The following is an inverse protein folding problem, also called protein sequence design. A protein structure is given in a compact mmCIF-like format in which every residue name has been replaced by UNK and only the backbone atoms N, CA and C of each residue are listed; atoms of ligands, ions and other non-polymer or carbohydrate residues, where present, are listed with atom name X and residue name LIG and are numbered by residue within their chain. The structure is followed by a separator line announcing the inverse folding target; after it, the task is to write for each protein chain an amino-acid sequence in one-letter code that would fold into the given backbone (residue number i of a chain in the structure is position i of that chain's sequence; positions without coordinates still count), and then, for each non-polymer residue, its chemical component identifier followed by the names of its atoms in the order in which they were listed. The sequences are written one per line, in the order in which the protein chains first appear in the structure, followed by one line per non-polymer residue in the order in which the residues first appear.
data_IF_146385100035
#
_entry.id   IF_146385100035
#
_cell.length_a   1.000
_cell.length_b   1.000
_cell.length_c   1.000
_cell.angle_alpha   90.00
_cell.angle_beta   90.00
_cell.angle_gamma   90.00
#
_symmetry.space_group_name_H-M   'P 1'
#
loop_
_entity.id
_entity.type
_entity.pdbx_description
1 polymer ?
#
# COMPACT_ATOMS: atom_id res chain seq x y z
N UNK A 1 44.23 44.71 7.89
CA UNK A 1 42.75 45.27 7.56
C UNK A 1 42.23 43.07 7.19
N UNK A 2 41.79 42.51 8.23
CA UNK A 2 41.23 41.56 8.11
C UNK A 2 39.44 41.37 7.97
N UNK A 3 38.97 41.10 6.52
CA UNK A 3 37.72 41.32 6.71
C UNK A 3 36.92 39.98 7.61
N UNK A 4 35.99 40.48 8.93
CA UNK A 4 35.28 39.95 9.61
C UNK A 4 34.02 39.25 7.92
N UNK A 5 33.45 37.84 9.19
CA UNK A 5 32.46 36.90 7.70
C UNK A 5 31.19 37.53 8.79
N UNK A 6 30.36 37.67 7.58
CA UNK A 6 29.20 37.88 7.92
C UNK A 6 28.29 37.28 8.44
N UNK A 7 27.28 36.90 9.58
CA UNK A 7 26.88 36.92 10.44
C UNK A 7 25.56 35.96 9.61
N UNK A 8 25.27 34.97 10.43
CA UNK A 8 24.98 33.35 9.56
C UNK A 8 23.05 34.49 10.17
N UNK A 9 22.41 34.31 8.81
CA UNK A 9 20.98 35.11 9.15
C UNK A 9 19.89 33.74 10.13
N UNK A 10 19.54 34.11 10.71
CA UNK A 10 18.08 33.43 11.13
C UNK A 10 17.47 32.55 10.58
N UNK A 11 17.74 31.35 10.29
CA UNK A 11 16.73 30.51 10.12
C UNK A 11 15.22 30.15 11.42
N UNK A 12 14.77 30.97 11.12
CA UNK A 12 13.27 30.50 12.47
C UNK A 12 12.46 29.43 11.83
N UNK A 13 13.30 28.36 11.44
CA UNK A 13 11.94 27.10 11.89
C UNK A 13 11.09 27.35 12.78
N UNK A 14 10.08 28.08 12.68
CA UNK A 14 8.91 27.72 13.82
C UNK A 14 8.09 26.83 13.40
N UNK A 15 9.08 25.38 13.70
CA UNK A 15 8.35 24.12 14.06
C UNK A 15 7.33 24.40 15.13
N UNK A 16 6.13 24.15 15.62
CA UNK A 16 5.12 24.01 16.66
C UNK A 16 5.88 25.22 17.66
N UNK A 17 4.68 25.69 17.75
CA UNK A 17 3.82 26.79 18.56
C UNK A 17 3.09 25.94 19.67
N UNK A 18 3.03 25.43 20.89
CA UNK A 18 1.93 24.67 21.68
C UNK A 18 0.83 26.36 21.77
N UNK A 19 -0.09 26.16 21.08
CA UNK A 19 -1.20 27.02 21.30
C UNK A 19 -1.74 26.10 22.75
N UNK A 20 -1.55 26.73 23.53
CA UNK A 20 -2.30 26.17 24.95
C UNK A 20 -3.20 25.96 25.01
N UNK A 21 -3.82 24.82 26.12
CA UNK A 21 -4.71 23.82 26.73
C UNK A 21 -5.72 23.39 25.24
N UNK A 22 -5.41 22.30 24.96
CA UNK A 22 -5.51 20.73 23.97
C UNK A 22 -5.81 20.22 25.71
N UNK A 23 -7.15 20.17 25.78
CA UNK A 23 -7.89 19.62 26.35
C UNK A 23 -7.95 18.06 25.15
N UNK A 24 -8.01 17.02 25.54
CA UNK A 24 -8.27 15.71 24.68
C UNK A 24 -9.41 15.68 24.60
N UNK A 25 -9.86 17.14 23.45
CA UNK A 25 -11.21 16.54 22.86
C UNK A 25 -11.09 15.94 22.01
N UNK A 26 -11.00 14.61 21.43
CA UNK A 26 -11.03 13.25 20.37
C UNK A 26 -11.44 14.26 19.28
N UNK A 27 -10.46 14.22 18.11
CA UNK A 27 -11.01 13.88 16.68
C UNK A 27 -12.36 13.74 16.59
N UNK A 28 -13.30 14.43 15.77
CA UNK A 28 -14.91 13.85 16.09
C UNK A 28 -14.93 12.92 14.85
N UNK A 29 -15.78 12.30 14.81
CA UNK A 29 -16.26 11.14 14.16
C UNK A 29 -16.78 11.97 12.72
N UNK A 30 -15.65 11.48 11.48
CA UNK A 30 -16.17 12.56 10.27
C UNK A 30 -17.45 12.44 9.81
N UNK A 31 -17.81 13.76 8.79
CA UNK A 31 -19.44 13.70 8.75
C UNK A 31 -19.82 13.06 7.32
N UNK A 32 -20.70 12.57 7.58
CA UNK A 32 -21.42 11.41 6.77
C UNK A 32 -20.31 10.56 6.13
N UNK A 33 -20.03 9.60 7.39
CA UNK A 33 -19.30 8.29 7.32
C UNK A 33 -17.65 8.35 6.46
N UNK A 34 -17.73 9.85 5.77
CA UNK A 34 -16.32 9.37 4.72
C UNK A 34 -15.00 10.24 5.72
N UNK A 35 -14.53 9.24 6.29
CA UNK A 35 -12.85 9.15 6.97
C UNK A 35 -11.98 9.88 5.99
N UNK A 36 -11.87 9.61 4.80
CA UNK A 36 -11.15 10.57 3.32
C UNK A 36 -11.88 11.06 2.14
N UNK A 37 -11.66 12.27 1.87
CA UNK A 37 -12.60 12.99 1.01
C UNK A 37 -11.10 13.97 0.00
N UNK A 38 -11.15 12.92 -1.15
CA UNK A 38 -10.08 13.78 -2.15
C UNK A 38 -11.37 13.62 -3.47
N UNK A 39 -11.00 14.88 -3.84
CA UNK A 39 -11.69 15.29 -4.71
C UNK A 39 -10.67 16.15 -6.00
N UNK A 40 -10.78 15.51 -7.01
CA UNK A 40 -9.88 15.97 -8.35
C UNK A 40 -8.73 16.85 -7.85
N UNK A 41 -8.01 15.96 -7.29
CA UNK A 41 -6.76 16.36 -6.39
C UNK A 41 -5.55 16.48 -7.79
N UNK A 42 -4.75 17.23 -7.87
CA UNK A 42 -3.73 17.44 -8.88
C UNK A 42 -2.65 18.35 -8.21
N UNK A 43 -1.44 17.39 -8.66
CA UNK A 43 0.53 17.83 -7.93
C UNK A 43 0.83 18.07 -9.40
N UNK A 44 1.67 18.94 -9.66
CA UNK A 44 2.53 19.46 -10.68
C UNK A 44 3.66 20.43 -10.12
N UNK A 45 4.71 19.63 -11.07
CA UNK A 45 6.11 20.04 -10.75
C UNK A 45 6.61 20.83 -11.82
N UNK A 46 6.92 22.12 -12.07
CA UNK A 46 6.47 22.61 -13.08
C UNK A 46 5.66 21.74 -14.74
N UNK A 47 6.48 21.27 -15.36
CA UNK A 47 5.37 20.75 -16.53
C UNK A 47 5.14 19.30 -16.34
N UNK A 48 5.77 18.86 -15.17
CA UNK A 48 5.69 17.21 -15.42
C UNK A 48 3.83 17.36 -13.97
N UNK A 49 3.56 16.12 -14.40
CA UNK A 49 2.26 16.55 -13.57
C UNK A 49 2.10 14.88 -12.99
N UNK A 50 2.37 15.04 -11.48
CA UNK A 50 2.69 14.15 -10.95
C UNK A 50 1.63 13.19 -10.37
N UNK A 51 0.13 13.87 -10.30
CA UNK A 51 -0.85 13.41 -9.66
C UNK A 51 -2.13 14.38 -10.63
N UNK A 52 -2.85 13.13 -11.06
CA UNK A 52 -3.98 14.08 -12.00
C UNK A 52 -5.15 13.78 -12.02
N UNK A 53 -6.20 14.87 -11.30
CA UNK A 53 -7.30 14.90 -11.38
C UNK A 53 -7.70 13.53 -10.19
N UNK A 54 -7.27 13.01 -9.29
CA UNK A 54 -7.68 11.90 -8.82
C UNK A 54 -8.69 12.23 -7.41
N UNK A 55 -9.66 11.19 -7.63
CA UNK A 55 -10.62 11.46 -6.87
C UNK A 55 -11.41 10.00 -6.30
N UNK A 56 -11.76 10.17 -4.80
CA UNK A 56 -12.15 9.13 -3.93
C UNK A 56 -12.52 9.10 -2.74
N UNK A 57 -13.04 8.40 -2.26
CA UNK A 57 -13.71 8.08 -0.80
C UNK A 57 -13.23 7.21 -0.08
N UNK A 58 -12.96 7.29 1.24
CA UNK A 58 -12.57 6.37 2.52
C UNK A 58 -13.36 6.48 3.44
N UNK A 59 -14.11 5.07 3.59
CA UNK A 59 -14.92 5.04 5.05
C UNK A 59 -14.59 4.89 6.24
N UNK A 60 -15.13 5.14 7.19
CA UNK A 60 -14.73 5.06 8.39
C UNK A 60 -14.72 3.66 8.44
N UNK A 61 -13.41 3.42 9.00
CA UNK A 61 -13.32 1.98 9.73
C UNK A 61 -13.05 0.81 8.88
N UNK A 62 -12.43 1.17 7.31
CA UNK A 62 -12.32 0.65 6.19
C UNK A 62 -10.61 0.70 5.83
N UNK A 63 -9.87 -0.68 5.92
CA UNK A 63 -8.62 -0.48 5.15
C UNK A 63 -8.31 -0.21 3.57
N UNK A 64 -8.44 0.86 3.39
CA UNK A 64 -8.01 1.30 2.27
C UNK A 64 -6.55 1.14 1.36
N UNK A 65 -6.32 0.83 0.26
CA UNK A 65 -5.35 0.63 -0.76
C UNK A 65 -4.66 1.17 -1.84
N UNK A 66 -3.82 2.03 -2.01
CA UNK A 66 -3.35 2.68 -2.94
C UNK A 66 -2.01 1.65 -3.44
N UNK A 67 -2.78 1.35 -4.33
CA UNK A 67 -1.80 0.52 -5.19
C UNK A 67 -0.90 0.73 -6.99
N UNK A 68 -0.29 0.76 -6.50
CA UNK A 68 0.42 0.89 -8.16
C UNK A 68 2.10 0.54 -8.26
N UNK A 69 2.91 0.87 -9.25
CA UNK A 69 4.44 0.57 -9.72
C UNK A 69 4.80 1.93 -8.92
N UNK A 70 6.42 1.75 -8.95
CA UNK A 70 6.79 3.18 -8.59
C UNK A 70 6.91 4.15 -8.89
N UNK A 71 6.68 5.32 -9.00
CA UNK A 71 6.87 6.91 -9.38
C UNK A 71 5.31 7.08 -9.96
N UNK A 72 3.91 5.52 -9.56
CA UNK A 72 2.66 6.00 -10.18
C UNK A 72 1.94 7.44 -9.34
N UNK A 73 2.59 8.05 -8.73
CA UNK A 73 2.11 9.25 -7.60
C UNK A 73 1.99 8.68 -5.92
N UNK A 74 1.49 7.57 -5.77
CA UNK A 74 1.00 7.44 -4.27
C UNK A 74 1.33 7.93 -3.23
N UNK A 75 2.93 8.04 -3.38
CA UNK A 75 3.50 8.75 -1.85
C UNK A 75 3.27 10.43 -2.21
N UNK A 76 2.72 10.52 -3.28
CA UNK A 76 2.64 12.22 -3.39
C UNK A 76 1.29 12.48 -3.16
N UNK A 77 0.48 11.58 -3.30
CA UNK A 77 -0.78 11.67 -3.02
C UNK A 77 -1.13 11.51 -1.66
N UNK A 78 -0.29 10.38 -0.38
CA UNK A 78 -0.02 10.60 0.74
C UNK A 78 0.23 11.84 0.94
N UNK A 79 1.43 12.27 1.09
CA UNK A 79 2.04 13.64 0.96
C UNK A 79 1.30 14.78 0.90
N UNK A 80 0.08 14.83 -0.17
CA UNK A 80 -0.64 15.99 0.37
C UNK A 80 -1.78 15.96 0.54
N UNK A 81 -1.97 14.77 1.40
CA UNK A 81 -3.31 14.43 2.05
C UNK A 81 -2.85 14.64 3.24
N UNK A 82 -1.68 14.08 3.88
CA UNK A 82 -1.15 13.95 4.88
C UNK A 82 -0.44 15.83 5.44
N UNK A 83 -0.76 16.93 4.71
CA UNK A 83 -0.16 18.27 4.29
C UNK A 83 1.15 18.52 4.36
N UNK A 84 2.46 17.40 4.06
CA UNK A 84 3.17 17.59 3.93
C UNK A 84 4.08 17.98 2.70
N UNK A 85 3.10 18.07 1.87
CA UNK A 85 2.99 18.99 0.62
C UNK A 85 1.81 19.06 0.00
N UNK A 86 2.33 21.13 -0.51
CA UNK A 86 0.90 21.66 -1.09
C UNK A 86 0.55 21.20 -2.46
N UNK A 87 -1.10 21.11 -2.40
CA UNK A 87 -2.28 20.28 -3.44
C UNK A 87 -2.02 21.54 -4.87
N UNK A 88 -1.77 21.31 -5.88
CA UNK A 88 -1.52 22.37 -7.01
C UNK A 88 -3.56 22.76 -7.86
N UNK A 89 -3.87 21.59 -7.63
CA UNK A 89 -5.72 21.91 -7.61
C UNK A 89 -6.59 20.88 -6.95
N UNK A 90 -7.83 20.96 -6.82
CA UNK A 90 -8.81 20.37 -6.33
C UNK A 90 -8.62 20.61 -4.57
N UNK A 91 -9.10 19.07 -3.99
CA UNK A 91 -9.10 19.62 -2.24
C UNK A 91 -8.73 18.19 -1.78
N UNK A 92 -8.63 18.39 -0.33
CA UNK A 92 -8.39 16.87 0.17
C UNK A 92 -8.83 16.92 1.87
N UNK A 93 -10.58 16.31 2.12
CA UNK A 93 -10.83 16.17 3.51
C UNK A 93 -9.97 15.86 4.06
N UNK A 94 -9.78 15.65 5.21
CA UNK A 94 -9.17 14.48 6.71
C UNK A 94 -10.21 14.36 8.04
N UNK A 95 -11.20 14.09 7.87
CA UNK A 95 -12.02 13.27 8.87
C UNK A 95 -12.85 14.93 8.82
N UNK A 96 -13.36 15.60 7.52
CA UNK A 96 -14.03 16.87 7.10
C UNK A 96 -13.19 17.66 7.31
N UNK A 97 -11.63 17.72 7.45
CA UNK A 97 -11.48 19.11 7.69
C UNK A 97 -10.29 19.19 6.31
N UNK A 98 -10.52 20.53 5.43
CA UNK A 98 -9.44 20.51 4.61
C UNK A 98 -7.95 20.42 4.98
N UNK A 99 -7.16 19.72 4.08
CA UNK A 99 -5.59 19.73 4.70
C UNK A 99 -4.80 21.15 4.20
N UNK A 100 -5.81 21.76 3.19
CA UNK A 100 -5.14 23.72 2.87
C UNK A 100 -6.01 24.40 4.11
N UNK A 101 -6.82 24.31 4.73
CA UNK A 101 -7.36 25.58 5.19
C UNK A 101 -7.21 25.09 6.42
N UNK A 102 -7.35 23.82 7.08
CA UNK A 102 -7.85 23.69 8.63
C UNK A 102 -6.24 22.39 9.06
N UNK A 103 -4.97 22.40 8.17
CA UNK A 103 -4.08 21.35 8.12
C UNK A 103 -3.80 21.13 10.21
N UNK A 104 -3.89 21.84 11.18
CA UNK A 104 -3.74 21.24 11.70
C UNK A 104 -4.72 20.44 12.73
N UNK A 105 -6.25 20.64 12.29
CA UNK A 105 -7.05 20.11 13.09
C UNK A 105 -7.23 18.60 12.42
N UNK A 106 -6.55 18.82 10.54
CA UNK A 106 -6.65 17.30 9.90
C UNK A 106 -5.29 16.61 10.78
N UNK A 107 -4.06 17.40 10.66
CA UNK A 107 -3.19 16.47 11.62
C UNK A 107 -3.26 15.88 12.89
N UNK A 108 -4.14 16.35 13.96
CA UNK A 108 -4.38 15.88 15.02
C UNK A 108 -5.29 14.65 14.93
N UNK A 109 -5.94 14.03 13.64
CA UNK A 109 -6.51 12.88 13.23
C UNK A 109 -6.39 11.89 12.33
N UNK A 110 -4.90 12.28 12.28
CA UNK A 110 -4.06 11.26 11.44
C UNK A 110 -2.90 10.83 12.40
N UNK A 111 -2.50 9.83 12.15
CA UNK A 111 -1.20 9.12 12.48
C UNK A 111 -0.34 8.97 11.22
N UNK A 112 0.83 9.32 10.81
CA UNK A 112 1.87 8.60 9.25
C UNK A 112 2.66 8.02 9.89
N UNK A 113 3.12 7.30 9.45
CA UNK A 113 4.27 6.19 8.78
C UNK A 113 4.76 6.19 7.35
N UNK A 114 6.10 7.17 7.59
CA UNK A 114 6.78 7.61 5.83
C UNK A 114 7.02 5.56 6.07
N UNK A 115 7.35 5.86 4.51
CA UNK A 115 8.67 4.27 3.99
C UNK A 115 9.75 4.08 4.75
N UNK A 116 10.53 5.02 5.26
CA UNK A 116 11.37 5.09 5.91
C UNK A 116 11.43 5.07 7.45
N UNK A 117 12.50 4.09 8.03
CA UNK A 117 12.04 3.62 9.41
C UNK A 117 12.61 5.64 9.80
N UNK A 118 12.20 5.89 11.38
CA UNK A 118 12.27 7.45 11.72
C UNK A 118 12.42 7.28 13.10
N UNK A 119 12.35 6.21 13.88
CA UNK A 119 12.61 5.77 15.16
C UNK A 119 14.23 6.08 15.32
N UNK A 120 14.60 6.73 16.73
CA UNK A 120 15.51 7.02 16.90
C UNK A 120 16.35 5.85 17.31
N UNK A 121 17.54 5.43 16.64
CA UNK A 121 18.12 4.38 17.42
C UNK A 121 19.22 3.93 18.44
N UNK A 122 19.47 5.11 19.58
CA UNK A 122 19.93 5.07 20.26
C UNK A 122 19.15 5.23 21.54
N UNK A 123 17.85 5.59 21.38
CA UNK A 123 17.14 5.46 22.24
C UNK A 123 16.42 3.79 22.32
N UNK A 124 15.65 3.75 23.63
CA UNK A 124 14.76 2.38 23.61
C UNK A 124 13.62 2.71 23.51
N UNK A 125 12.77 1.46 23.29
CA UNK A 125 11.12 1.48 22.78
C UNK A 125 10.61 2.66 23.21
N UNK A 126 10.93 2.39 24.66
CA UNK A 126 9.89 3.08 25.54
C UNK A 126 10.12 4.78 25.58
N UNK A 127 11.25 4.90 25.25
CA UNK A 127 11.68 6.49 24.82
C UNK A 127 11.67 7.01 23.66
N UNK A 128 11.47 6.27 22.59
CA UNK A 128 10.61 6.43 21.33
C UNK A 128 9.55 6.92 21.59
N UNK A 129 8.36 5.77 22.28
CA UNK A 129 6.98 6.46 22.23
C UNK A 129 6.84 7.63 22.88
N UNK A 130 7.38 7.68 24.24
CA UNK A 130 7.50 8.31 25.04
C UNK A 130 7.63 10.53 24.41
N UNK A 131 8.55 10.29 23.54
CA UNK A 131 8.62 11.39 23.11
C UNK A 131 7.53 11.98 22.05
N UNK A 132 7.24 10.74 21.26
CA UNK A 132 6.18 10.91 20.25
C UNK A 132 4.53 11.54 21.12
N UNK A 133 4.33 11.16 22.22
CA UNK A 133 3.90 10.91 23.23
C UNK A 133 3.67 12.49 23.55
N UNK A 134 4.92 13.00 23.89
CA UNK A 134 5.19 14.20 24.23
C UNK A 134 4.53 15.01 23.27
N UNK A 135 5.17 15.38 22.16
CA UNK A 135 4.67 15.71 20.41
C UNK A 135 3.44 15.79 20.46
N UNK A 136 2.96 15.13 20.63
CA UNK A 136 1.67 14.85 20.12
C UNK A 136 0.87 15.32 21.44
N UNK A 137 1.12 15.82 22.29
CA UNK A 137 0.26 16.70 23.72
C UNK A 137 -0.29 15.31 24.28
N UNK A 138 -0.02 14.07 24.15
CA UNK A 138 -0.80 13.22 25.04
C UNK A 138 -0.39 13.09 26.42
N UNK A 139 -1.10 13.82 27.32
CA UNK A 139 -1.83 13.89 28.39
C UNK A 139 -0.68 12.73 29.61
N UNK A 140 -0.19 12.83 30.71
CA UNK A 140 1.11 12.39 31.36
C UNK A 140 0.27 11.38 32.02
N UNK A 141 -0.79 11.85 32.94
CA UNK A 141 -1.54 10.92 33.37
C UNK A 141 -2.19 9.64 32.57
N UNK A 142 -2.07 9.62 31.14
CA UNK A 142 -2.57 8.54 30.13
C UNK A 142 -1.50 7.87 29.50
N UNK A 143 -0.63 8.47 29.19
CA UNK A 143 0.66 8.49 28.54
C UNK A 143 1.02 6.84 28.85
N UNK A 144 1.65 6.36 30.24
CA UNK A 144 1.85 5.32 30.72
C UNK A 144 1.27 3.89 29.83
N UNK A 145 -0.03 4.41 30.50
CA UNK A 145 -1.55 3.26 29.99
C UNK A 145 -1.43 2.98 28.71
N UNK A 146 -1.62 4.19 27.38
CA UNK A 146 -1.64 4.25 26.26
C UNK A 146 -0.20 3.57 26.00
N UNK A 147 0.90 3.62 26.13
CA UNK A 147 2.39 3.07 25.69
C UNK A 147 2.03 1.79 26.33
N UNK A 148 1.42 1.05 27.55
CA UNK A 148 1.42 -0.35 27.75
C UNK A 148 0.80 -1.26 27.09
N UNK A 149 -0.49 -0.33 26.82
CA UNK A 149 -1.64 -0.84 25.68
C UNK A 149 -1.02 -1.02 24.21
N UNK A 150 -0.04 -0.28 23.84
CA UNK A 150 0.55 -0.26 22.52
C UNK A 150 2.06 -1.30 22.35
N UNK A 151 2.27 -1.55 23.51
CA UNK A 151 3.84 -2.58 23.51
C UNK A 151 2.84 -3.89 23.44
N UNK A 152 1.65 -3.95 24.10
CA UNK A 152 1.55 -5.09 23.69
C UNK A 152 0.58 -5.75 22.78
N UNK A 153 0.07 -4.37 21.97
CA UNK A 153 -0.77 -4.79 20.73
C UNK A 153 0.24 -4.96 19.78
N UNK A 154 1.25 -4.18 19.62
CA UNK A 154 2.56 -4.63 18.83
C UNK A 154 3.63 -5.76 19.06
N UNK A 155 3.60 -6.08 20.11
CA UNK A 155 4.19 -7.36 20.50
C UNK A 155 5.88 -7.14 21.43
N UNK A 156 5.84 -5.81 21.58
CA UNK A 156 7.21 -5.10 21.82
C UNK A 156 7.35 -5.06 23.25
N UNK A 157 6.60 -5.87 24.00
CA UNK A 157 6.68 -5.20 25.74
C UNK A 157 7.91 -6.08 26.10
N UNK A 158 8.15 -7.00 26.17
CA UNK A 158 9.71 -7.99 26.16
C UNK A 158 10.86 -7.06 26.17
N UNK A 159 10.77 -5.90 25.31
CA UNK A 159 11.46 -4.77 24.14
C UNK A 159 11.49 -3.85 24.65
N UNK A 160 10.47 -3.50 25.51
CA UNK A 160 10.44 -2.07 26.10
C UNK A 160 11.73 -1.24 26.78
N UNK A 161 12.72 -1.84 27.42
CA UNK A 161 14.20 -1.13 27.71
C UNK A 161 15.25 -1.47 27.01
N UNK A 162 14.95 -2.28 25.48
CA UNK A 162 16.09 -2.44 24.17
C UNK A 162 16.16 -1.21 23.76
N UNK A 163 17.21 -0.87 23.37
CA UNK A 163 17.89 0.08 22.72
C UNK A 163 17.36 -0.12 21.03
N UNK A 164 16.63 0.51 20.36
CA UNK A 164 16.12 0.66 19.34
C UNK A 164 16.73 -0.42 18.20
N UNK A 165 18.03 0.26 17.97
CA UNK A 165 19.09 -0.94 17.14
C UNK A 165 19.42 -2.05 17.60
N UNK A 166 19.24 -2.58 18.89
CA UNK A 166 19.10 -4.21 18.34
C UNK A 166 17.78 -4.84 18.42
N UNK A 167 16.87 -4.06 17.68
CA UNK A 167 15.70 -4.71 17.36
C UNK A 167 15.79 -5.16 15.49
N UNK A 168 15.15 -6.09 14.95
CA UNK A 168 15.00 -6.67 14.15
C UNK A 168 14.67 -5.67 13.29
N UNK A 169 14.45 -5.61 11.84
CA UNK A 169 13.58 -4.94 10.60
C UNK A 169 12.24 -5.19 11.01
N UNK A 170 11.54 -6.20 10.97
CA UNK A 170 9.73 -5.88 11.53
C UNK A 170 9.72 -5.50 12.83
N UNK A 171 10.82 -5.88 14.20
CA UNK A 171 10.55 -5.21 15.48
C UNK A 171 10.56 -3.73 15.41
N UNK A 172 11.13 -3.14 14.40
CA UNK A 172 11.06 -1.75 14.60
C UNK A 172 10.16 -1.27 13.29
N UNK A 173 9.90 -2.03 12.86
CA UNK A 173 8.48 -1.33 11.70
C UNK A 173 7.44 -1.61 12.47
N UNK A 174 7.12 -2.42 13.49
CA UNK A 174 6.20 -2.23 14.56
C UNK A 174 6.19 -1.56 15.47
N UNK A 175 7.47 -0.79 15.81
CA UNK A 175 7.53 0.27 16.76
C UNK A 175 7.20 1.40 16.09
N UNK A 176 7.26 1.77 15.31
CA UNK A 176 6.71 3.12 13.81
C UNK A 176 5.64 3.05 13.99
N UNK A 177 5.09 2.00 14.01
CA UNK A 177 3.30 1.72 13.82
C UNK A 177 3.37 1.67 15.25
N UNK A 178 3.45 1.76 16.26
CA UNK A 178 2.80 2.10 17.63
C UNK A 178 3.05 3.29 17.47
N UNK A 179 3.91 4.31 17.30
CA UNK A 179 4.43 5.81 17.33
C UNK A 179 3.75 6.12 16.62
N UNK A 180 2.81 5.80 15.72
CA UNK A 180 1.95 6.72 15.00
C UNK A 180 0.56 6.42 15.73
N UNK A 181 0.57 5.57 16.69
CA UNK A 181 -0.82 5.37 17.04
C UNK A 181 -0.73 5.62 18.87
N UNK A 182 0.27 6.61 19.22
CA UNK A 182 0.21 7.03 20.53
C UNK A 182 -0.66 8.40 20.81
N UNK A 183 -0.63 8.66 20.36
CA UNK A 183 -2.05 9.99 20.02
C UNK A 183 -3.52 9.72 19.77
N UNK A 184 -3.45 8.39 19.37
CA UNK A 184 -4.81 7.12 19.51
C UNK A 184 -5.68 8.43 17.89
N UNK A 185 -5.06 8.37 16.67
CA UNK A 185 -5.76 8.94 15.70
C UNK A 185 -7.04 8.21 15.27
N UNK A 186 -7.82 8.91 14.47
CA UNK A 186 -8.88 8.15 13.44
C UNK A 186 -8.59 7.49 12.71
N UNK A 187 -8.09 7.88 11.68
CA UNK A 187 -7.25 7.85 10.56
C UNK A 187 -5.63 7.23 10.62
N UNK A 188 -5.00 6.49 9.90
CA UNK A 188 -3.91 5.95 9.90
C UNK A 188 -3.13 5.72 8.75
N UNK A 189 -2.15 6.67 8.24
CA UNK A 189 -1.49 6.27 6.97
C UNK A 189 -0.24 5.84 6.95
N UNK A 190 -0.38 4.95 6.02
CA UNK A 190 1.00 3.96 6.08
C UNK A 190 1.88 4.16 4.41
N UNK A 191 2.72 4.77 4.78
CA UNK A 191 3.35 4.17 2.98
C UNK A 191 4.30 3.17 2.96
N UNK A 192 4.19 2.21 2.41
CA UNK A 192 4.92 1.27 2.17
C UNK A 192 5.14 0.49 3.01
N UNK A 193 4.35 -0.10 4.04
CA UNK A 193 4.36 -0.76 5.26
C UNK A 193 5.39 -1.80 5.41
N UNK A 194 5.30 -3.07 4.63
CA UNK A 194 5.94 -3.87 4.34
C UNK A 194 7.74 -3.56 3.99
N UNK A 195 7.65 -3.19 2.93
CA UNK A 195 8.61 -2.77 2.14
C UNK A 195 10.03 -3.23 3.00
N UNK A 196 10.76 -4.12 2.46
CA UNK A 196 12.13 -4.80 2.81
C UNK A 196 11.95 -5.07 4.07
N UNK A 197 10.97 -6.01 4.05
CA UNK A 197 10.92 -7.18 5.29
C UNK A 197 10.75 -8.45 4.89
N UNK A 198 11.19 -9.28 5.79
CA UNK A 198 11.11 -10.72 4.99
C UNK A 198 9.63 -11.12 5.28
N UNK A 199 9.33 -12.64 4.45
CA UNK A 199 8.00 -12.60 4.08
C UNK A 199 7.53 -13.24 5.96
N UNK A 200 7.91 -13.91 6.86
CA UNK A 200 7.37 -14.03 7.95
C UNK A 200 7.07 -12.47 9.18
N UNK A 201 8.27 -11.54 8.86
CA UNK A 201 7.49 -9.84 9.38
C UNK A 201 6.76 -9.87 8.93
N UNK A 202 6.24 -9.84 7.64
CA UNK A 202 6.00 -9.12 6.60
C UNK A 202 3.78 -9.35 7.07
N UNK A 203 3.92 -10.83 6.81
CA UNK A 203 1.96 -11.39 7.51
C UNK A 203 2.37 -10.76 8.92
N UNK A 204 3.58 -11.24 10.27
CA UNK A 204 2.91 -10.73 11.06
C UNK A 204 2.57 -8.72 10.96
N UNK A 205 3.36 -8.16 10.29
CA UNK A 205 2.45 -6.46 10.54
C UNK A 205 1.40 -6.81 9.90
N UNK A 206 0.91 -7.78 9.03
CA UNK A 206 -0.52 -7.50 8.38
C UNK A 206 -1.69 -7.63 9.42
N UNK A 207 -1.51 -9.15 10.34
CA UNK A 207 -2.68 -9.60 11.37
C UNK A 207 -2.18 -8.18 12.21
N UNK A 208 -1.03 -7.75 12.67
CA UNK A 208 -1.04 -6.44 13.56
C UNK A 208 -2.03 -5.47 13.18
N UNK A 209 -1.61 -5.36 11.44
CA UNK A 209 -2.74 -4.17 11.41
C UNK A 209 -3.89 -4.51 11.21
N UNK A 210 -4.56 -5.51 10.91
CA UNK A 210 -5.77 -5.82 10.84
C UNK A 210 -6.48 -5.97 12.59
N UNK A 211 -5.51 -6.61 13.19
CA UNK A 211 -5.87 -6.90 15.02
C UNK A 211 -6.52 -4.99 15.58
N UNK A 212 -5.66 -3.94 15.01
CA UNK A 212 -5.11 -2.50 15.66
C UNK A 212 -7.04 -2.38 14.58
N UNK A 213 -6.99 -2.31 13.04
CA UNK A 213 -8.33 -2.14 13.37
C UNK A 213 -9.44 -2.22 13.78
N UNK A 214 -9.64 -3.63 13.65
CA UNK A 214 -10.63 -4.23 14.94
C UNK A 214 -11.13 -3.82 16.08
N UNK A 215 -9.74 -3.26 16.75
CA UNK A 215 -9.87 -3.13 18.10
C UNK A 215 -9.82 -1.25 18.45
N UNK A 216 -9.45 -0.90 17.51
CA UNK A 216 -9.74 0.64 17.78
C UNK A 216 -10.48 1.59 16.36
N UNK A 217 -11.48 1.18 16.07
CA UNK A 217 -12.33 1.91 14.79
C UNK A 217 -11.66 2.82 14.52
N UNK A 218 -10.19 2.42 13.65
CA UNK A 218 -9.27 3.05 13.12
C UNK A 218 -9.48 2.76 11.29
N UNK A 219 -9.65 4.14 10.93
CA UNK A 219 -9.96 4.05 9.24
C UNK A 219 -8.22 3.64 9.15
N UNK A 220 -8.03 3.27 7.90
CA UNK A 220 -6.53 2.81 7.63
C UNK A 220 -6.12 3.38 5.75
N UNK A 221 -5.07 3.64 5.70
CA UNK A 221 -5.04 3.97 4.20
C UNK A 221 -3.36 3.92 3.89
N UNK A 222 -3.37 2.72 3.16
CA UNK A 222 -1.76 2.02 2.92
C UNK A 222 -1.65 2.18 1.78
N UNK A 223 -0.30 2.80 0.52
CA UNK A 223 0.21 2.27 -0.05
C UNK A 223 0.87 1.33 -0.32
N UNK A 224 1.12 0.41 -1.05
CA UNK A 224 1.59 -0.86 -1.58
C UNK A 224 2.01 -0.86 -3.25
N UNK A 225 2.96 -1.89 -3.74
CA UNK A 225 3.57 -2.19 -5.38
C UNK A 225 3.44 -3.81 -4.42
N UNK A 226 2.46 -4.24 -3.67
CA UNK A 226 2.54 -5.57 -3.79
C UNK A 226 1.16 -6.29 -3.60
N UNK A 227 1.04 -7.24 -4.85
CA UNK A 227 -0.43 -7.44 -5.10
C UNK A 227 -0.94 -8.15 -3.58
N UNK A 228 -0.58 -9.31 -2.60
CA UNK A 228 -0.29 -10.02 -2.21
C UNK A 228 -0.88 -9.46 -0.29
N UNK A 229 -0.53 -8.22 -0.66
CA UNK A 229 -0.72 -7.02 0.70
C UNK A 229 -1.92 -6.21 0.33
N UNK A 230 -2.44 -5.91 -0.59
CA UNK A 230 -3.27 -5.28 -0.57
C UNK A 230 -4.73 -6.45 -1.19
N UNK A 231 -3.87 -7.33 -1.75
CA UNK A 231 -5.71 -8.32 -1.54
C UNK A 231 -5.84 -8.97 -0.32
N UNK A 232 -5.07 -8.90 0.82
CA UNK A 232 -5.12 -9.65 1.96
C UNK A 232 -5.85 -8.74 2.88
N UNK A 233 -5.75 -7.27 2.77
CA UNK A 233 -5.80 -6.40 3.94
C UNK A 233 -6.75 -5.54 3.50
N UNK A 234 -7.14 -5.32 2.49
CA UNK A 234 -7.66 -3.71 1.80
C UNK A 234 -9.34 -4.22 1.40
N UNK A 235 -9.81 -3.64 2.23
CA UNK A 235 -11.44 -3.56 2.06
C UNK A 235 -11.79 -3.13 0.47
N UNK A 236 -11.15 -2.13 -0.13
CA UNK A 236 -11.16 -1.26 -1.27
C UNK A 236 -9.54 -0.89 -1.59
N UNK A 237 -9.49 -0.93 -3.18
CA UNK A 237 -8.21 -0.90 -3.84
C UNK A 237 -8.36 0.26 -5.13
N UNK A 238 -7.87 1.06 -4.70
CA UNK A 238 -7.45 2.17 -5.77
C UNK A 238 -6.38 1.76 -6.25
N UNK A 239 -6.40 1.56 -7.90
CA UNK A 239 -5.45 1.36 -8.84
C UNK A 239 -4.50 2.82 -9.12
N UNK A 240 -3.62 3.03 -8.95
CA UNK A 240 -3.30 4.17 -9.54
C UNK A 240 -2.14 4.17 -10.37
N UNK A 241 -1.48 4.77 -11.38
CA UNK A 241 -0.78 4.40 -12.37
C UNK A 241 -0.58 6.20 -13.46
N UNK A 242 0.71 6.31 -13.61
CA UNK A 242 0.99 7.37 -14.15
C UNK A 242 0.03 8.61 -13.34
N UNK A 243 -0.27 8.64 -12.13
CA UNK A 243 -0.79 9.76 -11.42
C UNK A 243 -2.30 10.08 -11.81
N UNK A 244 -2.89 8.37 -12.56
CA UNK A 244 -4.41 8.65 -12.68
C UNK A 244 -4.79 7.61 -12.04
N UNK A 245 -6.17 7.46 -11.02
CA UNK A 245 -6.79 6.45 -11.07
C UNK A 245 -7.20 5.69 -11.92
N UNK A 246 -6.97 4.45 -11.92
CA UNK A 246 -7.46 3.79 -13.06
C UNK A 246 -8.27 2.61 -13.06
N UNK A 247 -8.81 2.21 -11.73
CA UNK A 247 -9.70 1.37 -11.09
C UNK A 247 -10.32 1.25 -9.41
N UNK A 248 -11.21 1.74 -9.14
CA UNK A 248 -11.53 1.97 -7.61
C UNK A 248 -12.60 0.48 -7.52
N UNK A 249 -12.01 -0.26 -6.36
CA UNK A 249 -13.08 -1.69 -6.09
C UNK A 249 -12.93 -2.40 -4.70
N UNK A 250 -13.54 -3.08 -4.24
CA UNK A 250 -12.95 -4.50 -3.38
C UNK A 250 -11.84 -5.67 -4.53
N UNK A 251 -11.32 -5.75 -3.29
CA UNK A 251 -10.44 -6.58 -4.09
C UNK A 251 -11.29 -8.03 -5.18
N UNK A 252 -11.89 -8.99 -4.72
CA UNK A 252 -13.15 -9.37 -5.28
C UNK A 252 -13.99 -8.88 -6.43
N UNK A 253 -14.46 -7.77 -6.29
CA UNK A 253 -14.82 -6.89 -7.79
C UNK A 253 -13.56 -6.60 -8.77
N UNK A 254 -12.85 -6.13 -8.01
CA UNK A 254 -11.90 -6.30 -9.56
C UNK A 254 -11.10 -7.01 -10.08
N UNK A 255 -11.51 -8.19 -9.45
CA UNK A 255 -10.84 -9.51 -9.54
C UNK A 255 -11.77 -9.91 -10.72
N UNK A 256 -13.05 -9.73 -10.15
CA UNK A 256 -14.58 -10.67 -11.26
C UNK A 256 -14.41 -9.25 -12.61
N UNK A 257 -13.68 -8.29 -12.66
CA UNK A 257 -14.16 -7.60 -13.57
C UNK A 257 -13.40 -7.89 -14.55
N UNK A 258 -12.10 -8.55 -14.34
CA UNK A 258 -11.25 -9.33 -15.78
C UNK A 258 -11.84 -10.23 -16.28
N UNK A 259 -12.26 -9.88 -17.94
CA UNK A 259 -12.92 -11.01 -18.79
C UNK A 259 -12.04 -12.62 -18.17
N UNK A 260 -12.60 -13.33 -17.67
CA UNK A 260 -11.85 -14.82 -17.75
C UNK A 260 -11.57 -14.57 -15.89
N UNK A 261 -12.20 -15.39 -15.24
CA UNK A 261 -12.55 -15.34 -13.34
C UNK A 261 -11.85 -16.40 -13.54
N UNK A 262 -10.86 -17.10 -13.94
CA UNK A 262 -10.29 -18.36 -13.50
C UNK A 262 -8.77 -18.69 -14.76
N UNK A 263 -7.67 -18.60 -13.95
CA UNK A 263 -6.61 -19.35 -15.01
C UNK A 263 -6.54 -20.76 -15.36
N UNK A 264 -6.74 -21.29 -16.14
CA UNK A 264 -6.21 -22.85 -15.93
C UNK A 264 -4.45 -22.51 -16.71
N UNK A 265 -3.66 -23.16 -15.96
CA UNK A 265 -2.07 -23.54 -16.53
C UNK A 265 -2.32 -24.92 -16.51
N UNK A 266 -1.89 -25.38 -18.05
CA UNK A 266 -1.67 -26.97 -18.13
C UNK A 266 -0.83 -27.39 -19.69
N UNK A 267 -0.31 -27.87 -18.81
CA UNK A 267 0.84 -29.13 -19.97
C UNK A 267 0.53 -30.18 -20.42
N UNK A 268 0.10 -31.02 -21.80
CA UNK A 268 0.16 -31.96 -22.39
C UNK A 268 1.11 -32.21 -23.10
N UNK A 269 1.32 -33.42 -23.27
CA UNK A 269 1.63 -33.85 -24.06
C UNK A 269 0.93 -34.71 -25.30
N UNK A 270 2.01 -35.20 -26.72
CA UNK A 270 1.28 -35.22 -27.58
C UNK A 270 -0.16 -34.22 -28.48
N UNK A 271 -0.34 -33.34 -28.12
CA UNK A 271 -1.49 -32.37 -28.34
C UNK A 271 -1.33 -32.40 -29.98
N UNK A 272 -2.42 -32.35 -30.67
CA UNK A 272 -2.86 -32.21 -31.93
C UNK A 272 -1.96 -30.86 -32.37
N UNK A 273 -2.01 -30.54 -33.31
CA UNK A 273 -1.65 -29.00 -34.19
C UNK A 273 -2.90 -28.03 -33.81
N UNK A 274 -3.90 -28.67 -33.89
CA UNK A 274 -5.42 -28.10 -33.75
C UNK A 274 -5.94 -28.10 -31.92
N UNK A 275 -4.99 -28.19 -31.25
CA UNK A 275 -4.94 -28.18 -29.58
C UNK A 275 -5.88 -26.85 -29.21
N UNK A 276 -4.96 -26.22 -29.88
CA UNK A 276 -5.42 -24.60 -29.28
C UNK A 276 -7.17 -24.20 -29.48
N UNK A 277 -7.13 -24.47 -30.76
CA UNK A 277 -9.08 -24.56 -31.67
C UNK A 277 -9.78 -25.01 -30.70
N UNK A 278 -9.22 -26.38 -30.23
CA UNK A 278 -10.38 -27.54 -29.52
C UNK A 278 -10.81 -26.79 -27.92
N UNK A 279 -9.73 -26.34 -27.63
CA UNK A 279 -9.41 -25.93 -26.04
C UNK A 279 -10.39 -24.32 -26.06
N UNK A 280 -10.37 -23.31 -27.11
CA UNK A 280 -10.93 -22.30 -27.27
C UNK A 280 -12.42 -22.44 -27.46
N UNK A 281 -12.90 -23.80 -28.27
CA UNK A 281 -14.18 -24.11 -28.38
C UNK A 281 -14.65 -24.98 -26.36
N UNK A 282 -14.33 -25.48 -25.98
CA UNK A 282 -14.99 -25.34 -24.68
C UNK A 282 -15.56 -24.42 -23.71
N UNK A 283 -16.89 -24.59 -23.64
CA UNK A 283 -17.59 -23.52 -22.65
C UNK A 283 -17.18 -22.71 -21.56
N UNK A 284 -17.63 -21.67 -21.27
CA UNK A 284 -16.84 -20.71 -20.52
C UNK A 284 -15.45 -20.52 -20.59
N UNK A 285 -14.75 -20.88 -21.55
CA UNK A 285 -13.23 -20.52 -22.21
C UNK A 285 -13.45 -19.15 -22.90
N UNK A 286 -13.08 -17.69 -22.25
CA UNK A 286 -12.79 -16.71 -23.05
C UNK A 286 -11.35 -16.58 -23.76
N UNK A 287 -10.35 -17.00 -23.43
CA UNK A 287 -9.46 -17.01 -24.75
C UNK A 287 -8.13 -18.10 -24.39
N UNK A 288 -7.21 -18.70 -25.14
CA UNK A 288 -6.40 -19.60 -24.83
C UNK A 288 -5.19 -18.78 -25.74
N UNK A 289 -3.85 -18.78 -24.51
CA UNK A 289 -2.62 -18.41 -25.11
C UNK A 289 -1.19 -19.58 -24.86
N UNK A 290 -0.84 -19.75 -26.19
CA UNK A 290 0.17 -20.45 -25.61
C UNK A 290 1.36 -20.23 -24.97
N UNK A 291 2.73 -20.36 -23.71
CA UNK A 291 3.09 -19.88 -23.12
C UNK A 291 4.33 -20.60 -23.31
N UNK A 292 4.48 -21.99 -23.89
CA UNK A 292 5.60 -22.63 -24.13
C UNK A 292 5.10 -23.86 -25.06
N UNK A 293 6.04 -24.80 -25.51
CA UNK A 293 5.64 -25.70 -25.99
C UNK A 293 4.97 -26.85 -25.30
N UNK A 294 3.72 -26.95 -25.71
CA UNK A 294 2.77 -28.02 -25.05
C UNK A 294 2.33 -27.31 -23.99
N UNK A 295 2.61 -26.16 -23.85
CA UNK A 295 1.75 -25.34 -22.09
C UNK A 295 0.63 -24.07 -22.46
N UNK A 296 -0.04 -24.27 -22.03
CA UNK A 296 -1.55 -23.53 -22.28
C UNK A 296 -1.85 -22.55 -21.49
N UNK A 297 -2.10 -21.33 -21.06
CA UNK A 297 -2.89 -20.87 -20.30
C UNK A 297 -4.34 -20.10 -20.84
N UNK A 298 -5.28 -20.98 -19.89
CA UNK A 298 -6.58 -20.94 -20.46
C UNK A 298 -7.18 -19.67 -19.21
N UNK A 299 -7.94 -18.84 -20.39
CA UNK A 299 -8.41 -17.76 -19.38
C UNK A 299 -10.15 -18.55 -18.94
N UNK A 300 -10.91 -18.56 -18.10
CA UNK A 300 -11.84 -19.05 -18.05
C UNK A 300 -13.31 -18.38 -16.99
N UNK A 301 -14.54 -17.99 -17.38
CA UNK A 301 -15.13 -18.08 -16.70
C UNK A 301 -15.76 -18.77 -15.71
N UNK A 302 -15.74 -20.13 -15.53
CA UNK A 302 -15.83 -21.33 -14.77
C UNK A 302 -15.14 -22.25 -14.29
N UNK A 303 -13.62 -22.03 -13.54
CA UNK A 303 -12.38 -23.02 -13.32
C UNK A 303 -12.81 -24.68 -13.28
N UNK A 304 -13.82 -24.51 -12.31
CA UNK A 304 -14.09 -26.24 -12.39
C UNK A 304 -15.13 -26.85 -13.17
N UNK A 305 -15.86 -26.03 -13.62
CA UNK A 305 -16.17 -26.96 -15.00
C UNK A 305 -15.36 -26.78 -16.45
N UNK A 306 -14.91 -25.81 -16.28
CA UNK A 306 -13.82 -25.80 -17.53
C UNK A 306 -12.48 -27.07 -17.20
N UNK A 307 -11.92 -27.11 -15.94
CA UNK A 307 -10.96 -28.30 -16.01
C UNK A 307 -11.72 -29.34 -16.18
N UNK A 308 -12.80 -29.51 -15.80
CA UNK A 308 -13.67 -31.06 -15.75
C UNK A 308 -13.86 -31.19 -17.32
N UNK A 309 -14.40 -30.21 -18.20
CA UNK A 309 -14.36 -30.42 -19.63
C UNK A 309 -12.98 -30.82 -20.43
N UNK A 310 -12.00 -30.09 -20.27
CA UNK A 310 -10.42 -30.00 -20.59
C UNK A 310 -9.86 -31.92 -20.23
N UNK A 311 -10.04 -31.97 -19.18
CA UNK A 311 -9.82 -33.58 -18.98
C UNK A 311 -10.65 -34.67 -19.71
N UNK A 312 -12.10 -34.46 -19.86
CA UNK A 312 -13.42 -35.14 -20.66
C UNK A 312 -12.28 -35.04 -22.34
N UNK A 313 -11.79 -33.94 -22.91
CA UNK A 313 -11.51 -33.50 -23.93
C UNK A 313 -10.09 -34.43 -24.19
N UNK A 314 -9.03 -33.94 -23.37
CA UNK A 314 -7.75 -34.93 -23.34
C UNK A 314 -8.31 -36.38 -23.41
N UNK A 315 -9.21 -36.95 -22.60
CA UNK A 315 -9.10 -38.12 -22.92
C UNK A 315 -10.03 -38.83 -24.13
N UNK A 316 -10.65 -38.09 -24.49
CA UNK A 316 -11.55 -38.38 -25.98
C UNK A 316 -10.55 -38.12 -27.29
N UNK A 317 -9.28 -37.44 -26.96
CA UNK A 317 -8.37 -37.35 -28.15
C UNK A 317 -7.14 -38.24 -27.66
N UNK A 318 -7.14 -38.37 -26.56
CA UNK A 318 -6.13 -39.23 -26.29
C UNK A 318 -4.76 -38.62 -26.32
N UNK A 319 -4.97 -37.07 -25.74
CA UNK A 319 -3.93 -35.78 -25.16
C UNK A 319 -3.21 -36.63 -23.64
N UNK A 320 -2.38 -36.40 -23.30
CA UNK A 320 -1.99 -36.77 -21.88
C UNK A 320 -1.61 -35.24 -21.37
N UNK A 321 -2.64 -35.30 -20.14
CA UNK A 321 -2.65 -34.08 -19.21
C UNK A 321 -0.84 -34.15 -18.54
N UNK A 322 -0.10 -33.45 -18.50
CA UNK A 322 1.13 -33.54 -17.77
C UNK A 322 1.13 -32.97 -16.62
N UNK A 323 0.78 -31.74 -16.75
CA UNK A 323 0.41 -30.86 -15.38
C UNK A 323 -0.78 -30.11 -15.74
N UNK A 324 -1.72 -29.69 -13.92
CA UNK A 324 -3.05 -28.90 -14.77
C UNK A 324 -2.50 -27.83 -13.35
N UNK A 325 -2.79 -26.76 -13.23
CA UNK A 325 -3.03 -25.80 -12.11
C UNK A 325 -4.25 -24.92 -12.45
N UNK A 326 -4.97 -24.98 -11.56
CA UNK A 326 -6.21 -23.79 -11.56
C UNK A 326 -6.06 -22.51 -10.89
N UNK A 327 -5.68 -21.55 -11.00
CA UNK A 327 -5.16 -20.19 -10.53
C UNK A 327 -6.54 -19.02 -10.81
N UNK A 328 -7.09 -18.80 -9.60
CA UNK A 328 -7.84 -17.69 -9.47
C UNK A 328 -7.38 -16.43 -10.25
N UNK A 329 -7.87 -15.50 -11.23
CA UNK A 329 -7.38 -14.29 -11.11
C UNK A 329 -6.91 -13.67 -9.98
N UNK A 330 -6.01 -12.90 -10.53
CA UNK A 330 -5.04 -12.13 -8.85
C UNK A 330 -4.93 -10.85 -9.67
N UNK A 331 -4.72 -9.88 -8.64
CA UNK A 331 -5.06 -8.40 -8.63
C UNK A 331 -3.69 -8.06 -9.95
N UNK A 332 -2.50 -9.04 -9.86
CA UNK A 332 -1.39 -8.61 -10.95
C UNK A 332 -2.15 -8.90 -12.19
N UNK A 333 -3.31 -9.61 -12.76
CA UNK A 333 -3.75 -9.84 -13.87
C UNK A 333 -4.57 -8.72 -14.25
N UNK A 334 -5.80 -8.53 -12.99
CA UNK A 334 -6.64 -7.24 -12.45
C UNK A 334 -5.58 -5.49 -13.40
N UNK A 335 -4.05 -5.86 -12.68
CA UNK A 335 -3.44 -4.59 -13.14
C UNK A 335 -3.25 -4.51 -14.57
N UNK A 336 -2.40 -5.96 -15.14
CA UNK A 336 -1.94 -6.10 -16.71
C UNK A 336 -3.45 -5.68 -17.54
N UNK A 337 -4.68 -5.88 -16.97
CA UNK A 337 -5.86 -5.92 -17.36
C UNK A 337 -6.32 -4.21 -17.97
N UNK A 338 -6.07 -3.51 -16.67
CA UNK A 338 -6.40 -2.06 -16.59
C UNK A 338 -5.21 -1.06 -17.54
N UNK A 339 -3.94 -1.55 -17.20
CA UNK A 339 -2.58 -1.09 -17.75
C UNK A 339 -1.80 -1.52 -18.74
N UNK A 340 -2.07 -2.33 -19.38
CA UNK A 340 -1.75 -3.22 -20.88
C UNK A 340 -0.13 -3.56 -20.41
N UNK A 341 0.62 -3.45 -19.03
CA UNK A 341 2.03 -4.02 -18.37
C UNK A 341 1.53 -4.51 -17.38
N UNK A 342 3.07 -5.49 -17.29
CA UNK A 342 3.26 -5.97 -16.00
C UNK A 342 3.76 -4.81 -15.20
N UNK A 343 3.82 -5.04 -13.93
CA UNK A 343 4.43 -4.62 -12.68
C UNK A 343 5.53 -4.73 -12.57
N UNK A 344 6.14 -5.77 -12.87
CA UNK A 344 7.31 -6.12 -12.67
C UNK A 344 8.69 -6.01 -13.83
N UNK A 345 7.77 -5.36 -15.49
CA UNK A 345 8.89 -4.81 -16.30
C UNK A 345 9.41 -3.68 -15.73
N UNK A 346 8.84 -2.75 -15.01
CA UNK A 346 9.41 -1.41 -14.92
C UNK A 346 10.68 -1.55 -13.37
N UNK A 347 10.09 -2.58 -12.79
CA UNK A 347 11.62 -2.90 -11.87
C UNK A 347 13.22 -2.94 -12.81
N UNK A 348 12.46 -3.53 -13.67
CA UNK A 348 13.84 -3.72 -14.64
C UNK A 348 14.50 -2.88 -15.25
N UNK A 349 13.63 -1.93 -15.38
CA UNK A 349 13.38 -0.51 -16.26
C UNK A 349 14.48 -0.02 -15.39
N UNK A 350 13.42 0.71 -14.56
CA UNK A 350 14.34 1.29 -13.31
C UNK A 350 15.60 0.74 -12.45
N UNK A 351 15.90 -0.37 -12.66
CA UNK A 351 17.53 -0.62 -12.40
C UNK A 351 18.30 -0.39 -13.50
N UNK A 352 18.20 -0.85 -14.68
CA UNK A 352 18.71 -0.19 -15.51
C UNK A 352 19.18 1.08 -16.19
N UNK A 353 18.30 2.08 -15.60
CA UNK A 353 18.61 3.77 -15.70
C UNK A 353 19.20 3.92 -14.70
N UNK A 354 19.55 3.05 -13.22
CA UNK A 354 20.48 3.53 -12.53
C UNK A 354 21.83 2.59 -12.55
N UNK A 355 22.14 2.33 -13.44
CA UNK A 355 23.53 1.47 -13.53
C UNK A 355 23.86 2.34 -14.75
N UNK A 356 25.37 3.39 -14.62
CA UNK A 356 25.33 3.69 -15.79
C UNK A 356 26.54 3.11 -16.23
N UNK A 357 26.37 2.85 -18.32
CA UNK A 357 27.39 1.79 -18.74
C UNK A 357 28.55 1.76 -18.00
N UNK A 358 29.66 1.26 -17.62
CA UNK A 358 30.89 0.54 -17.53
C UNK A 358 31.23 0.46 -19.03
N UNK A 359 31.46 1.27 -19.47
CA UNK A 359 32.52 1.04 -20.78
C UNK A 359 33.84 0.08 -20.49
N UNK A 360 33.55 -0.91 -20.73
CA UNK A 360 34.93 -2.07 -20.73
C UNK A 360 34.73 -3.77 -20.26
N UNK A 361 33.47 -3.75 -20.25
CA UNK A 361 33.51 -5.49 -20.46
C UNK A 361 32.45 -6.26 -21.51
N UNK A 362 33.10 -6.29 -22.72
CA UNK A 362 32.23 -7.41 -23.56
C UNK A 362 32.86 -8.78 -23.38
N UNK A 363 32.35 -9.49 -23.26
CA UNK A 363 32.97 -11.01 -22.89
C UNK A 363 33.62 -11.77 -24.30
#
# INVERSE_FOLDING_TARGET
MIAEPASAGDTNMTWFKPTTTATTAGCPDPPNGAAIVVDHITKKYGDFTAVDEVSFKVTQGEIFGLLGPNGAGKSTLIRMMTTLLPITAGRALINGFDVAKQPDNARRCMGVIPQALTSDIDLTVEENLNIYAKLYGVDTAHRKKNIDDLLTTVDLQKWRHAQTKTLSGGMRRRLEIARGLVHSPKIFFLDEPTTGLDPVSRVAVWEMLTNIKNSRDLTILITTHYMDEADRLCDRIAIVDHGKLVALDSPAALKASVPGTNVIEAQFLNAPADWQSQLEALDDVTSVQPEAADMYRILTSNGSKTTTELVELAVRTNVQVKSLSVQNTTLDDVFVHFTGRQLRDEQVKAFSFMMPDRPGMRP
#
